data_IF_580793150096
#
_entry.id   IF_580793150096
#
_cell.length_a   1.000
_cell.length_b   1.000
_cell.length_c   1.000
_cell.angle_alpha   90.00
_cell.angle_beta   90.00
_cell.angle_gamma   90.00
#
_symmetry.space_group_name_H-M   'P 1'
#
loop_
_entity.id
_entity.type
_entity.pdbx_description
1 polymer ?
#
# COMPACT_ATOMS: atom_id res chain seq x y z
N UNK A 1 -7.41 -17.81 8.26
CA UNK A 1 -5.94 -16.82 9.04
C UNK A 1 -6.68 -15.52 8.82
N UNK A 2 -6.25 -15.10 10.47
CA UNK A 2 -6.54 -13.17 11.18
C UNK A 2 -5.22 -12.52 10.69
N UNK A 3 -5.51 -11.93 9.79
CA UNK A 3 -4.47 -10.46 9.35
C UNK A 3 -4.67 -8.98 10.14
N UNK A 4 -3.40 -8.87 10.48
CA UNK A 4 -3.07 -7.67 11.29
C UNK A 4 -3.03 -6.82 9.92
N UNK A 5 -3.37 -5.61 10.04
CA UNK A 5 -3.77 -4.26 9.22
C UNK A 5 -3.00 -3.39 10.17
N UNK A 6 -2.01 -2.56 9.47
CA UNK A 6 -1.02 -1.66 10.08
C UNK A 6 -1.20 -0.22 9.52
N UNK A 7 -1.96 0.95 9.65
CA UNK A 7 -1.96 2.36 9.62
C UNK A 7 -1.06 3.14 10.25
N UNK A 8 -0.14 3.98 9.30
CA UNK A 8 0.48 5.34 10.00
C UNK A 8 0.15 6.24 9.05
N UNK A 9 -0.56 7.13 10.24
CA UNK A 9 -1.65 8.38 9.99
C UNK A 9 -0.61 9.31 10.04
N UNK A 10 -0.64 10.44 9.22
CA UNK A 10 -0.05 11.52 9.63
C UNK A 10 -1.01 13.18 9.71
N UNK A 11 -1.11 13.85 10.39
CA UNK A 11 -2.31 13.99 11.30
C UNK A 11 -3.64 13.56 10.75
N UNK A 12 -4.57 13.89 9.82
CA UNK A 12 -5.59 13.46 9.63
C UNK A 12 -5.55 12.43 8.21
N UNK A 13 -4.46 12.58 7.36
CA UNK A 13 -4.60 11.62 6.16
C UNK A 13 -3.70 9.97 6.83
N UNK A 14 -3.76 8.94 5.77
CA UNK A 14 -3.15 7.98 6.47
C UNK A 14 -1.68 7.87 5.67
N UNK A 15 -0.65 8.31 5.57
CA UNK A 15 0.36 8.05 5.06
C UNK A 15 0.85 6.60 4.34
N UNK A 16 0.93 6.02 4.96
CA UNK A 16 1.02 4.59 4.99
C UNK A 16 0.40 3.60 5.49
N UNK A 17 -0.16 2.51 4.62
CA UNK A 17 -1.14 1.32 4.75
C UNK A 17 -1.32 0.54 3.67
N UNK A 18 -2.04 -0.36 4.14
CA UNK A 18 -2.36 -2.34 3.17
C UNK A 18 -2.40 -1.70 2.02
N UNK A 19 -3.42 -1.05 1.42
CA UNK A 19 -3.88 -0.65 -0.14
C UNK A 19 -2.64 0.68 -0.38
N UNK A 20 -2.20 1.18 0.18
CA UNK A 20 -0.83 2.05 -0.34
C UNK A 20 0.39 1.40 -0.67
N UNK A 21 0.72 0.13 -0.29
CA UNK A 21 1.46 -0.63 -0.05
C UNK A 21 1.11 -1.70 -1.46
N UNK A 22 0.09 -2.20 -1.44
CA UNK A 22 -0.68 -2.98 -2.62
C UNK A 22 -0.26 -2.24 -3.53
N UNK A 23 -0.58 -0.65 -3.52
CA UNK A 23 -0.42 -0.10 -4.75
C UNK A 23 0.79 -0.10 -5.40
N UNK A 24 1.70 0.87 -4.85
CA UNK A 24 2.84 0.65 -5.14
C UNK A 24 3.55 -0.52 -5.54
N UNK A 25 3.37 -1.67 -4.87
CA UNK A 25 3.68 -2.83 -5.47
C UNK A 25 3.52 -3.34 -6.83
N UNK A 26 1.70 -3.56 -6.93
CA UNK A 26 1.67 -3.31 -8.86
C UNK A 26 1.86 -2.11 -9.22
N UNK A 27 2.21 -0.89 -9.10
CA UNK A 27 3.05 0.07 -10.26
C UNK A 27 4.49 -0.32 -10.25
N UNK A 28 5.08 -1.38 -9.47
CA UNK A 28 6.05 -1.81 -10.15
C UNK A 28 6.48 -2.98 -10.53
N UNK A 29 5.40 -4.04 -10.71
CA UNK A 29 4.73 -5.03 -11.73
C UNK A 29 4.67 -4.41 -13.04
N UNK A 30 3.84 -3.14 -12.99
CA UNK A 30 3.02 -2.80 -14.18
C UNK A 30 3.47 -1.66 -15.19
N UNK A 31 4.44 -0.79 -14.18
CA UNK A 31 4.83 0.65 -14.78
C UNK A 31 4.02 1.59 -15.22
N UNK A 32 2.41 1.36 -14.27
CA UNK A 32 1.76 2.38 -14.39
C UNK A 32 0.31 2.42 -13.57
N UNK A 33 -0.01 3.77 -13.19
CA UNK A 33 -0.78 3.58 -12.08
C UNK A 33 -2.11 3.55 -12.59
N UNK A 34 -2.61 3.66 -14.11
CA UNK A 34 -4.11 2.84 -14.39
C UNK A 34 -3.89 1.34 -14.42
N UNK A 35 -2.90 0.70 -14.81
CA UNK A 35 -2.94 -0.48 -14.48
C UNK A 35 -2.86 -1.15 -13.35
N UNK A 36 -2.41 -0.68 -12.61
CA UNK A 36 -2.31 -1.07 -11.40
C UNK A 36 -3.48 -0.61 -9.96
N UNK A 37 -4.51 0.41 -10.94
CA UNK A 37 -5.92 1.11 -10.69
C UNK A 37 -7.21 -0.31 -11.13
N UNK A 38 -6.64 -0.64 -12.26
CA UNK A 38 -7.75 -1.94 -12.67
C UNK A 38 -7.31 -3.31 -11.98
N UNK A 39 -5.99 -3.51 -11.82
CA UNK A 39 -5.97 -4.97 -10.91
C UNK A 39 -6.37 -4.54 -8.83
N UNK A 40 -6.64 -3.32 -8.66
CA UNK A 40 -7.31 -3.34 -7.54
C UNK A 40 -8.42 -2.58 -7.62
N UNK A 41 -9.29 -3.27 -8.55
CA UNK A 41 -10.68 -2.73 -8.89
C UNK A 41 -10.92 -1.65 -8.29
N UNK A 42 -10.49 -0.93 -8.18
CA UNK A 42 -10.99 1.02 -8.56
C UNK A 42 -10.28 1.90 -9.43
N UNK A 43 -10.62 3.04 -9.22
CA UNK A 43 -10.93 4.22 -10.53
C UNK A 43 -9.02 4.67 -10.20
N UNK A 44 -8.77 4.92 -12.01
CA UNK A 44 -7.62 5.47 -11.78
C UNK A 44 -7.57 6.80 -11.15
N UNK A 45 -8.38 7.97 -10.92
CA UNK A 45 -8.82 8.81 -9.78
C UNK A 45 -8.17 8.54 -8.70
N UNK A 46 -8.67 7.37 -7.81
CA UNK A 46 -8.56 7.10 -6.32
C UNK A 46 -6.93 6.25 -6.58
N UNK A 47 -6.45 5.79 -7.30
CA UNK A 47 -4.88 5.28 -7.35
C UNK A 47 -4.41 6.47 -7.41
N UNK A 48 -4.58 7.58 -8.14
CA UNK A 48 -3.99 8.90 -8.32
C UNK A 48 -3.90 9.59 -6.64
N UNK A 49 -5.11 10.13 -6.58
CA UNK A 49 -5.03 10.22 -5.05
C UNK A 49 -4.27 9.29 -4.20
N UNK A 50 -4.28 8.57 -3.88
CA UNK A 50 -3.23 7.82 -3.29
C UNK A 50 -2.11 7.70 -3.24
N UNK A 51 -1.63 8.00 -4.57
CA UNK A 51 -0.23 8.04 -4.87
C UNK A 51 0.01 10.06 -4.42
N UNK A 52 -0.82 10.71 -4.81
CA UNK A 52 -0.57 12.19 -4.22
C UNK A 52 -0.29 12.08 -2.85
N UNK A 53 -0.95 11.11 -2.21
CA UNK A 53 -0.93 11.27 -0.75
C UNK A 53 0.15 11.20 -0.45
N UNK A 54 0.49 9.76 -0.62
CA UNK A 54 1.79 9.30 -0.38
C UNK A 54 3.30 9.97 -1.07
N UNK A 55 3.23 10.87 -2.11
CA UNK A 55 3.70 11.64 -2.14
C UNK A 55 3.83 13.02 -1.24
N UNK A 56 2.94 13.42 -1.05
CA UNK A 56 3.18 14.74 0.10
C UNK A 56 3.15 14.42 1.20
N UNK A 57 3.47 12.95 1.84
CA UNK A 57 3.05 12.48 3.19
C UNK A 57 4.84 11.86 3.64
N UNK A 58 5.65 11.99 3.08
CA UNK A 58 6.82 12.06 2.95
C UNK A 58 7.98 12.91 2.37
N UNK A 59 9.24 12.45 2.65
CA UNK A 59 10.37 14.04 2.31
C UNK A 59 10.87 13.79 0.95
N UNK A 60 10.56 13.02 0.45
CA UNK A 60 10.93 12.16 -1.22
C UNK A 60 9.49 11.89 -1.55
N UNK A 61 9.49 11.91 -3.13
CA UNK A 61 8.13 11.39 -4.10
C UNK A 61 8.05 9.79 -3.80
N UNK A 62 7.65 9.24 -3.19
CA UNK A 62 7.52 7.69 -3.78
C UNK A 62 7.16 6.87 -4.90
N UNK A 63 6.51 7.42 -5.81
CA UNK A 63 6.16 7.68 -7.00
C UNK A 63 6.32 8.73 -8.28
N UNK A 64 6.78 8.63 -9.10
CA UNK A 64 7.19 9.42 -9.90
C UNK A 64 6.67 9.24 -11.50
N UNK A 65 6.25 9.91 -12.08
CA UNK A 65 4.94 9.83 -13.65
C UNK A 65 5.64 10.37 -14.57
N UNK A 66 6.25 9.47 -15.52
CA UNK A 66 6.88 9.72 -16.90
C UNK A 66 5.96 10.27 -17.64
N UNK A 67 5.86 11.45 -18.00
CA UNK A 67 5.71 12.25 -19.19
C UNK A 67 6.26 11.78 -20.67
N UNK A 68 4.98 10.94 -21.45
CA UNK A 68 5.15 9.94 -22.29
C UNK A 68 4.20 10.65 -23.51
N UNK A 69 4.63 10.45 -24.86
CA UNK A 69 3.67 11.27 -26.62
C UNK A 69 3.28 9.68 -26.42
N UNK A 70 3.13 9.57 -27.73
CA UNK A 70 2.18 8.56 -28.42
C UNK A 70 1.63 6.90 -27.74
N UNK A 71 2.70 6.71 -27.33
CA UNK A 71 2.41 5.21 -26.12
C UNK A 71 1.86 5.27 -24.57
N UNK A 72 1.38 6.98 -24.36
CA UNK A 72 0.67 6.92 -22.88
C UNK A 72 2.03 6.86 -21.68
N UNK A 73 1.66 7.93 -20.91
CA UNK A 73 2.60 8.14 -19.63
C UNK A 73 2.59 7.04 -18.70
N UNK A 74 4.04 6.27 -18.22
CA UNK A 74 4.23 5.61 -17.19
C UNK A 74 4.56 5.77 -15.60
N UNK A 75 4.49 5.16 -14.66
CA UNK A 75 4.77 5.70 -13.50
C UNK A 75 5.76 4.85 -12.97
N UNK A 76 6.77 5.17 -11.88
CA UNK A 76 7.60 4.17 -11.51
C UNK A 76 7.73 4.77 -9.55
N UNK A 77 7.99 3.80 -9.25
CA UNK A 77 8.54 3.67 -7.60
C UNK A 77 9.74 3.98 -7.84
N UNK A 78 10.31 4.77 -6.81
CA UNK A 78 11.44 5.87 -7.20
C UNK A 78 11.95 4.61 -5.85
N UNK A 79 13.41 4.87 -5.61
CA UNK A 79 14.06 4.07 -4.93
C UNK A 79 13.93 4.73 -3.45
N UNK A 80 13.43 5.48 -3.03
CA UNK A 80 13.02 5.67 -1.70
C UNK A 80 11.92 5.21 -1.83
N UNK A 81 10.66 5.08 -2.49
CA UNK A 81 9.71 4.63 -1.94
C UNK A 81 9.54 3.05 -1.98
N UNK A 82 10.64 2.48 -2.99
CA UNK A 82 11.25 0.80 -2.62
C UNK A 82 11.22 0.63 -1.12
N UNK A 83 12.41 1.96 -0.90
CA UNK A 83 12.75 1.77 0.70
C UNK A 83 11.74 1.65 2.01
N UNK A 84 10.65 2.43 1.52
CA UNK A 84 9.41 2.83 2.07
C UNK A 84 8.67 1.75 2.36
N UNK A 85 8.26 0.92 1.42
CA UNK A 85 7.63 -0.27 0.90
C UNK A 85 8.16 -1.25 1.84
N UNK A 86 9.40 -1.51 1.77
CA UNK A 86 10.16 -2.38 2.04
C UNK A 86 10.27 -2.27 3.63
N UNK A 87 10.56 -0.81 4.68
CA UNK A 87 10.29 -0.96 6.16
C UNK A 87 8.80 -1.57 6.26
N UNK A 88 8.27 -0.76 5.54
CA UNK A 88 6.35 -1.31 5.79
C UNK A 88 5.93 -2.57 5.84
N UNK A 89 6.67 -3.74 5.10
CA UNK A 89 6.45 -4.60 4.86
C UNK A 89 7.19 -5.44 5.99
N UNK A 90 8.54 -5.29 6.36
CA UNK A 90 8.69 -6.02 7.49
C UNK A 90 7.86 -5.21 8.77
N UNK A 91 7.78 -4.39 8.88
CA UNK A 91 6.79 -4.14 10.04
C UNK A 91 6.30 -4.65 9.99
N UNK A 92 5.15 -5.24 9.11
CA UNK A 92 4.27 -5.77 9.26
C UNK A 92 4.30 -7.21 9.78
N UNK A 93 5.22 -7.62 8.72
CA UNK A 93 6.39 -9.40 9.28
C UNK A 93 6.24 -9.24 11.25
N UNK A 94 7.48 -8.22 11.52
CA UNK A 94 7.67 -8.63 12.87
C UNK A 94 6.40 -7.99 13.91
N UNK A 95 5.52 -7.52 13.85
CA UNK A 95 4.48 -7.13 14.51
C UNK A 95 3.43 -8.33 14.62
N UNK A 96 3.22 -8.83 13.28
CA UNK A 96 2.86 -10.38 13.24
C UNK A 96 3.07 -11.41 13.86
N UNK A 97 4.52 -11.39 13.91
CA UNK A 97 5.19 -12.40 14.69
C UNK A 97 4.96 -12.02 16.31
N UNK A 98 5.09 -11.26 16.42
CA UNK A 98 5.49 -10.71 18.15
C UNK A 98 3.84 -11.01 18.56
N UNK A 99 2.85 -10.42 17.94
CA UNK A 99 1.33 -10.17 17.94
C UNK A 99 0.47 -11.92 17.86
N UNK A 100 1.46 -12.83 17.47
CA UNK A 100 0.82 -14.17 17.63
C UNK A 100 -0.10 -14.97 18.37
N UNK A 101 0.22 -14.65 19.53
CA UNK A 101 0.06 -14.98 20.54
C UNK A 101 -1.54 -14.50 21.00
N UNK A 102 -1.40 -13.62 21.22
CA UNK A 102 -2.96 -12.33 21.34
C UNK A 102 -3.99 -12.63 20.02
N UNK A 103 -3.66 -12.38 18.93
CA UNK A 103 -4.49 -12.63 17.82
C UNK A 103 -4.50 -14.38 17.80
N UNK A 104 -4.22 -15.37 18.06
CA UNK A 104 -4.74 -16.45 18.66
C UNK A 104 -5.84 -16.63 19.32
N UNK A 105 -5.72 -15.91 20.65
CA UNK A 105 -6.47 -15.77 22.05
C UNK A 105 -7.30 -15.20 21.64
N UNK A 106 -7.84 -14.09 20.86
CA UNK A 106 -8.77 -12.68 20.57
C UNK A 106 -9.35 -13.48 19.05
N UNK A 107 -8.50 -14.72 18.72
CA UNK A 107 -9.61 -15.00 17.31
C UNK A 107 -9.94 -16.56 17.47
N UNK A 108 -10.01 -16.94 18.66
CA UNK A 108 -10.16 -18.27 19.03
C UNK A 108 -12.24 -17.85 19.15
N UNK A 109 -12.52 -16.88 19.69
CA UNK A 109 -13.49 -16.65 20.50
C UNK A 109 -14.72 -15.46 19.68
N UNK A 110 -13.82 -15.49 18.13
CA UNK A 110 -14.37 -15.04 17.01
C UNK A 110 -15.69 -16.04 16.78
N UNK A 111 -16.95 -15.43 16.90
CA UNK A 111 -17.98 -16.56 15.91
C UNK A 111 -17.48 -16.81 14.41
N UNK A 112 -17.49 -18.39 14.38
CA UNK A 112 -17.36 -18.96 12.99
C UNK A 112 -18.92 -18.78 12.27
N UNK A 113 -18.53 -17.53 10.75
CA UNK A 113 -19.40 -17.26 9.78
C UNK A 113 -20.57 -18.88 9.99
N UNK A 114 -21.34 -18.78 10.99
CA UNK A 114 -23.11 -19.74 9.89
C UNK A 114 -23.18 -18.90 8.50
N UNK A 115 -22.64 -19.56 7.26
CA UNK A 115 -22.85 -19.56 6.26
C UNK A 115 -24.74 -20.48 6.48
#
# INVERSE_FOLDING_TARGET
>A
MHKLKIRIDMDKTTAMGPGKADLLELIIETGSISAAAKRMHMSYRRAWELVDVMNHCFDEPLVITNVGGKSGGGAEVTAFGLSMLQSYRQLIRKTSELAASEISSITRHLRKETH
#
